data_IF_339443780386
#
_entry.id   IF_339443780386
#
_cell.length_a   1.000
_cell.length_b   1.000
_cell.length_c   1.000
_cell.angle_alpha   90.00
_cell.angle_beta   90.00
_cell.angle_gamma   90.00
#
_symmetry.space_group_name_H-M   'P 1'
#
loop_
_entity.id
_entity.type
_entity.pdbx_description
1 polymer ?
#
# COMPACT_ATOMS: atom_id res chain seq x y z
N UNK A 1 8.86 5.33 -6.28
CA UNK A 1 8.37 7.06 -6.01
C UNK A 1 7.17 6.61 -6.62
N UNK A 2 6.36 6.38 -7.39
CA UNK A 2 4.75 6.10 -8.20
C UNK A 2 3.50 6.02 -7.18
N UNK A 3 4.29 4.41 -6.35
CA UNK A 3 3.55 3.74 -5.59
C UNK A 3 2.92 4.44 -4.15
N UNK A 4 4.05 5.45 -3.44
CA UNK A 4 3.61 6.10 -2.31
C UNK A 4 3.10 7.41 -2.84
N UNK A 5 3.52 7.71 -4.31
CA UNK A 5 2.63 9.22 -4.49
C UNK A 5 0.97 9.13 -4.81
N UNK A 6 0.87 8.05 -5.78
CA UNK A 6 -0.53 7.24 -5.60
C UNK A 6 -1.28 7.38 -4.09
N UNK A 7 -0.87 6.30 -3.51
CA UNK A 7 -1.31 6.12 -2.14
C UNK A 7 -1.07 7.59 -1.47
N UNK A 8 -0.46 8.37 -1.20
CA UNK A 8 -0.37 9.64 -0.55
C UNK A 8 -1.35 10.49 -0.76
N UNK A 9 -1.76 10.66 -2.17
CA UNK A 9 -2.32 11.63 -2.80
C UNK A 9 -4.04 10.83 -2.66
N UNK A 10 -4.59 9.19 -2.47
CA UNK A 10 -5.33 8.70 -2.11
C UNK A 10 -5.82 8.22 -0.02
N UNK A 11 -5.16 9.54 0.27
CA UNK A 11 -4.89 9.66 1.83
C UNK A 11 -4.24 8.55 2.96
N UNK A 12 -3.31 7.59 2.22
CA UNK A 12 -2.79 6.82 2.93
C UNK A 12 -1.31 7.21 3.54
N UNK A 13 -0.77 6.98 4.47
CA UNK A 13 0.38 7.78 5.30
C UNK A 13 1.52 6.33 5.03
N UNK A 14 1.97 6.45 3.73
CA UNK A 14 2.94 5.11 3.67
C UNK A 14 4.06 4.91 4.47
N UNK A 15 4.36 3.77 5.18
CA UNK A 15 5.41 3.66 6.62
C UNK A 15 6.47 2.77 5.24
N UNK A 16 5.93 1.52 4.81
CA UNK A 16 7.15 0.62 4.03
C UNK A 16 6.40 0.43 2.84
N UNK A 17 7.34 0.07 1.93
CA UNK A 17 7.16 -1.08 1.01
C UNK A 17 7.96 -1.65 0.76
N UNK A 18 7.56 -3.16 0.18
CA UNK A 18 8.18 -4.42 0.17
C UNK A 18 7.68 -4.84 -1.24
N UNK A 19 8.61 -5.81 -1.72
CA UNK A 19 7.91 -6.99 -2.92
C UNK A 19 8.46 -8.20 -2.49
N UNK A 20 7.23 -8.93 -2.76
CA UNK A 20 7.42 -10.72 -2.34
C UNK A 20 6.58 -11.30 -3.24
N UNK A 21 6.88 -12.38 -3.69
CA UNK A 21 5.76 -13.24 -4.63
C UNK A 21 5.10 -12.58 -5.92
N UNK A 22 5.82 -11.63 -6.32
CA UNK A 22 5.27 -10.90 -7.59
C UNK A 22 4.30 -9.98 -7.29
N UNK A 23 4.37 -10.08 -5.97
CA UNK A 23 3.73 -8.69 -5.37
C UNK A 23 4.17 -7.09 -4.86
N UNK A 24 3.91 -6.60 -4.97
CA UNK A 24 3.96 -4.76 -3.73
C UNK A 24 3.25 -4.87 -3.04
N UNK A 25 4.17 -4.83 -2.06
CA UNK A 25 3.40 -4.96 -0.49
C UNK A 25 3.88 -3.61 -0.21
N UNK A 26 2.59 -3.16 0.70
CA UNK A 26 2.55 -1.56 1.60
C UNK A 26 1.82 -1.52 2.72
N UNK A 27 3.21 -1.67 4.05
CA UNK A 27 2.29 -1.01 5.01
C UNK A 27 2.18 0.49 4.81
N UNK A 28 0.98 0.81 5.30
CA UNK A 28 0.29 2.78 5.74
C UNK A 28 -0.29 2.67 7.25
N UNK A 29 -0.30 3.98 7.17
CA UNK A 29 -1.85 4.24 8.07
C UNK A 29 -2.84 4.53 7.21
N UNK A 30 -3.96 4.44 7.41
CA UNK A 30 -5.59 4.98 6.81
C UNK A 30 -5.93 5.54 8.15
N UNK A 31 -6.83 7.07 8.41
CA UNK A 31 -7.53 6.66 9.52
C UNK A 31 -7.07 6.54 10.41
N UNK A 32 -6.18 6.24 11.04
CA UNK A 32 -5.10 6.38 12.44
C UNK A 32 -5.42 4.42 12.64
N UNK A 33 -5.48 3.73 11.53
CA UNK A 33 -5.27 2.46 11.82
C UNK A 33 -4.13 1.87 11.10
N UNK A 34 -3.21 0.54 11.28
CA UNK A 34 -2.48 0.24 10.43
C UNK A 34 -3.22 -0.54 9.03
N UNK A 35 -2.52 -0.44 7.99
CA UNK A 35 -3.18 -1.22 6.46
C UNK A 35 -2.13 -1.64 5.78
N UNK A 36 -2.05 -3.26 5.64
CA UNK A 36 -1.15 -3.57 4.51
C UNK A 36 -2.02 -3.62 3.29
N UNK A 37 -0.93 -3.19 1.96
CA UNK A 37 -2.19 -3.39 1.21
C UNK A 37 -1.00 -4.14 -0.10
N UNK A 38 -1.50 -4.84 -0.98
CA UNK A 38 -0.62 -5.58 -1.85
C UNK A 38 -1.31 -5.27 -3.50
N UNK A 39 -0.34 -4.23 -3.90
CA UNK A 39 -0.89 -4.05 -5.19
C UNK A 39 0.12 -5.18 -6.36
N UNK A 40 -0.63 -5.41 -7.63
CA UNK A 40 -0.13 -6.04 -8.63
C UNK A 40 0.98 -4.95 -9.53
N UNK A 41 1.36 -5.40 -10.47
CA UNK A 41 2.33 -4.64 -11.28
C UNK A 41 1.60 -3.47 -12.13
N UNK A 42 0.39 -3.40 -12.25
CA UNK A 42 -0.06 -2.39 -12.64
C UNK A 42 -0.81 -1.45 -11.54
N UNK A 43 -0.13 -1.72 -9.96
CA UNK A 43 -0.84 -0.91 -9.02
C UNK A 43 -2.03 -0.70 -8.57
N UNK A 44 -2.69 -1.37 -8.75
CA UNK A 44 -3.44 -1.86 -8.53
C UNK A 44 -4.21 -2.24 -7.55
N UNK A 45 -4.68 -2.16 -5.90
CA UNK A 45 -4.51 -3.01 -4.69
C UNK A 45 -5.72 -4.19 -5.23
N UNK A 46 -5.16 -4.95 -4.97
CA UNK A 46 -5.57 -6.33 -5.09
C UNK A 46 -6.38 -7.04 -4.01
N UNK A 47 -5.75 -6.64 -2.72
CA UNK A 47 -6.06 -6.73 -1.35
C UNK A 47 -5.68 -6.26 -0.67
N UNK A 48 -6.28 -5.65 0.89
CA UNK A 48 -6.24 -5.18 1.80
C UNK A 48 -6.37 -5.92 3.33
N UNK A 49 -4.87 -5.79 4.38
CA UNK A 49 -5.62 -6.18 5.71
C UNK A 49 -5.83 -4.80 6.48
N UNK A 50 -6.87 -5.00 7.33
CA UNK A 50 -6.38 -3.89 7.93
C UNK A 50 -6.37 -3.92 9.92
N UNK A 51 -5.72 -4.00 10.51
CA UNK A 51 -5.59 -4.20 12.16
C UNK A 51 -6.47 -3.28 12.81
#
# INVERSE_FOLDING_TARGET
>A
AQVREKLTAEGYEVRRIDSEDGMIEVYAMKDGKKVELYLDESLQIVRSKTD
#
